data_IF_134219272779
#
_entry.id   IF_134219272779
#
_cell.length_a   1.000
_cell.length_b   1.000
_cell.length_c   1.000
_cell.angle_alpha   90.00
_cell.angle_beta   90.00
_cell.angle_gamma   90.00
#
_symmetry.space_group_name_H-M   'P 1'
#
loop_
_entity.id
_entity.type
_entity.pdbx_description
1 polymer ?
#
# COMPACT_ATOMS: atom_id res chain seq x y z
N UNK A 1 21.46 -33.01 -22.99
CA UNK A 1 19.89 -32.34 -22.97
C UNK A 1 20.39 -30.73 -22.44
N UNK A 2 20.29 -30.39 -23.47
CA UNK A 2 20.54 -28.55 -22.70
C UNK A 2 18.97 -28.27 -22.94
N UNK A 3 18.88 -28.25 -21.61
CA UNK A 3 17.47 -27.59 -21.57
C UNK A 3 17.26 -25.85 -21.45
N UNK A 4 16.10 -25.84 -22.65
CA UNK A 4 15.45 -24.29 -22.54
C UNK A 4 15.78 -23.54 -21.15
N UNK A 5 15.42 -24.43 -20.15
CA UNK A 5 15.99 -23.54 -18.59
C UNK A 5 16.98 -23.14 -18.36
N UNK A 6 18.28 -23.86 -18.92
CA UNK A 6 19.84 -23.36 -18.56
C UNK A 6 19.64 -21.87 -19.31
N UNK A 7 18.78 -21.35 -20.37
CA UNK A 7 19.30 -19.59 -20.80
C UNK A 7 18.36 -18.98 -19.86
N UNK A 8 17.72 -19.30 -18.59
CA UNK A 8 17.21 -18.01 -17.92
C UNK A 8 18.02 -17.90 -17.14
N UNK A 9 17.62 -16.66 -16.30
CA UNK A 9 18.60 -15.80 -15.34
C UNK A 9 18.20 -16.48 -14.36
N UNK A 10 18.84 -16.46 -13.12
CA UNK A 10 18.87 -17.09 -11.84
C UNK A 10 17.19 -16.63 -11.13
N UNK A 11 17.66 -15.45 -11.00
CA UNK A 11 15.86 -14.37 -10.76
C UNK A 11 14.92 -15.09 -11.43
N UNK A 12 14.70 -15.49 -12.59
CA UNK A 12 13.94 -16.10 -13.36
C UNK A 12 13.42 -17.57 -12.77
N UNK A 13 14.54 -18.20 -12.64
CA UNK A 13 14.49 -19.22 -12.23
C UNK A 13 13.53 -19.70 -10.83
N UNK A 14 14.23 -18.35 -9.91
CA UNK A 14 13.65 -18.20 -8.50
C UNK A 14 12.01 -18.08 -8.62
N UNK A 15 12.04 -17.08 -9.81
CA UNK A 15 10.14 -16.96 -9.48
C UNK A 15 9.27 -18.09 -10.19
N UNK A 16 10.10 -18.71 -11.18
CA UNK A 16 9.14 -20.03 -11.50
C UNK A 16 9.13 -20.96 -10.63
N UNK A 17 10.24 -21.33 -9.91
CA UNK A 17 9.92 -22.66 -8.71
C UNK A 17 9.09 -21.83 -7.82
N UNK A 18 8.92 -20.56 -7.31
CA UNK A 18 7.80 -20.05 -6.30
C UNK A 18 6.53 -19.74 -6.98
N UNK A 19 5.97 -19.97 -7.96
CA UNK A 19 5.10 -20.21 -8.98
C UNK A 19 4.29 -21.15 -9.42
N UNK A 20 5.12 -22.62 -9.09
CA UNK A 20 5.44 -23.66 -9.07
C UNK A 20 4.90 -24.19 -7.66
N UNK A 21 5.33 -23.35 -6.47
CA UNK A 21 5.35 -23.87 -5.12
C UNK A 21 6.61 -24.65 -4.64
N UNK A 22 7.41 -24.78 -5.33
CA UNK A 22 8.62 -25.11 -5.03
C UNK A 22 9.64 -24.13 -3.97
N UNK A 23 9.72 -24.96 -2.90
CA UNK A 23 10.60 -24.27 -1.74
C UNK A 23 11.79 -24.18 -2.21
N UNK A 24 12.36 -22.87 -2.88
CA UNK A 24 13.35 -21.54 -3.30
C UNK A 24 14.17 -21.89 -1.55
N UNK A 25 15.37 -21.62 -2.17
CA UNK A 25 16.53 -20.66 -1.23
C UNK A 25 17.24 -19.73 -1.95
N UNK A 26 17.59 -19.01 -1.90
CA UNK A 26 18.24 -17.46 -2.60
C UNK A 26 19.97 -18.49 -2.90
N UNK A 27 20.26 -19.02 -1.84
CA UNK A 27 21.84 -19.95 -1.80
C UNK A 27 21.36 -20.82 -2.60
N UNK A 28 20.55 -21.25 -3.22
CA UNK A 28 20.46 -22.23 -4.30
C UNK A 28 21.51 -21.97 -6.25
N UNK A 29 22.36 -22.68 -6.33
CA UNK A 29 22.79 -22.44 -7.38
C UNK A 29 21.83 -22.81 -9.03
N UNK A 30 22.16 -21.50 -9.81
CA UNK A 30 21.35 -21.86 -10.72
C UNK A 30 20.84 -23.53 -11.21
N UNK A 31 22.28 -24.55 -11.79
CA UNK A 31 22.40 -25.30 -12.12
C UNK A 31 21.44 -26.87 -11.12
N UNK A 32 21.27 -26.39 -10.03
CA UNK A 32 20.48 -26.94 -8.55
C UNK A 32 18.90 -26.68 -9.15
N UNK A 33 18.54 -25.08 -9.30
CA UNK A 33 17.08 -24.84 -9.20
C UNK A 33 16.61 -25.31 -10.74
N UNK A 34 17.54 -25.48 -11.68
CA UNK A 34 17.06 -26.07 -12.90
C UNK A 34 16.91 -27.81 -13.07
N UNK A 35 17.75 -28.28 -11.92
CA UNK A 35 17.58 -29.97 -11.72
C UNK A 35 16.26 -29.83 -11.25
N UNK A 36 15.87 -29.39 -9.93
CA UNK A 36 14.82 -29.12 -9.12
C UNK A 36 13.28 -28.94 -9.68
N UNK A 37 13.60 -27.96 -10.40
CA UNK A 37 12.15 -27.63 -11.67
C UNK A 37 11.91 -28.96 -12.53
N UNK A 38 13.30 -29.23 -13.40
CA UNK A 38 12.86 -30.50 -14.13
C UNK A 38 12.21 -31.93 -13.53
N UNK A 39 12.62 -32.00 -12.22
CA UNK A 39 12.31 -33.17 -11.86
C UNK A 39 10.82 -33.38 -11.37
N UNK A 40 10.08 -32.24 -10.55
CA UNK A 40 8.86 -31.64 -10.55
C UNK A 40 8.20 -31.71 -11.56
N UNK A 41 8.82 -31.34 -12.55
CA UNK A 41 8.08 -31.03 -14.46
C UNK A 41 7.83 -32.86 -14.79
N UNK A 42 9.00 -33.68 -14.14
CA UNK A 42 8.94 -34.82 -14.76
C UNK A 42 7.64 -35.91 -13.91
N UNK A 43 7.44 -35.53 -12.24
CA UNK A 43 6.92 -35.96 -11.55
C UNK A 43 5.16 -35.79 -11.21
N UNK A 44 5.27 -34.50 -12.19
CA UNK A 44 3.63 -34.20 -12.52
C UNK A 44 2.91 -34.87 -13.30
N UNK A 45 1.75 -35.61 -13.45
CA UNK A 45 0.87 -36.44 -14.04
C UNK A 45 0.49 -36.16 -15.54
N UNK A 46 0.48 -34.75 -15.21
CA UNK A 46 -0.15 -34.02 -16.38
C UNK A 46 0.60 -32.66 -16.49
N UNK A 47 0.71 -31.99 -17.78
CA UNK A 47 1.27 -31.04 -18.22
C UNK A 47 0.53 -30.17 -17.19
N UNK A 48 1.50 -28.90 -16.72
CA UNK A 48 1.07 -27.53 -16.33
C UNK A 48 0.31 -26.78 -17.26
N UNK A 49 -0.72 -25.81 -17.10
CA UNK A 49 -1.56 -25.07 -18.12
C UNK A 49 -0.12 -24.11 -18.05
N UNK A 50 -0.31 -23.64 -19.97
CA UNK A 50 0.49 -22.67 -20.31
C UNK A 50 -0.15 -21.38 -20.09
N UNK A 51 -1.24 -20.94 -20.06
CA UNK A 51 -2.00 -19.88 -19.36
C UNK A 51 -1.34 -19.23 -18.36
N UNK A 52 -1.41 -20.01 -16.81
CA UNK A 52 -0.28 -19.61 -15.66
C UNK A 52 0.82 -19.72 -16.22
N UNK A 53 1.66 -20.06 -16.79
CA UNK A 53 3.01 -20.70 -17.34
C UNK A 53 3.76 -20.60 -18.86
N UNK A 54 3.43 -19.24 -19.39
CA UNK A 54 3.94 -18.65 -20.84
C UNK A 54 5.33 -19.04 -20.60
N UNK A 55 6.32 -18.82 -19.87
CA UNK A 55 7.49 -19.37 -19.55
C UNK A 55 8.19 -21.02 -20.05
N UNK A 56 7.19 -21.51 -19.57
CA UNK A 56 6.95 -22.95 -19.80
C UNK A 56 7.10 -23.50 -21.62
N UNK A 57 6.15 -23.42 -22.17
CA UNK A 57 5.85 -22.81 -23.72
C UNK A 57 6.61 -23.87 -24.54
N UNK A 58 8.01 -23.31 -24.11
CA UNK A 58 9.34 -23.15 -24.69
C UNK A 58 9.69 -24.54 -24.64
N UNK A 59 9.93 -24.90 -23.66
CA UNK A 59 10.02 -25.87 -22.92
C UNK A 59 9.42 -27.27 -22.96
N UNK A 60 8.28 -27.43 -23.14
CA UNK A 60 7.33 -28.49 -23.72
C UNK A 60 7.37 -28.45 -25.54
N UNK A 61 7.16 -27.41 -26.30
CA UNK A 61 7.59 -27.41 -27.64
C UNK A 61 8.75 -28.26 -28.10
N UNK A 62 10.27 -28.21 -27.28
CA UNK A 62 11.39 -29.23 -27.49
C UNK A 62 10.95 -30.49 -27.10
N UNK A 63 10.00 -30.47 -25.69
CA UNK A 63 9.41 -31.82 -25.81
C UNK A 63 8.72 -32.89 -26.85
N UNK A 64 7.89 -32.15 -27.32
CA UNK A 64 7.39 -32.46 -28.61
C UNK A 64 8.00 -33.06 -29.18
N UNK A 65 8.98 -31.95 -30.10
CA UNK A 65 10.05 -32.18 -31.18
C UNK A 65 10.48 -33.54 -30.88
N UNK A 66 11.43 -33.72 -29.62
CA UNK A 66 12.07 -34.83 -29.47
C UNK A 66 11.52 -36.10 -29.70
N UNK A 67 10.16 -35.89 -29.08
CA UNK A 67 9.03 -37.26 -29.39
C UNK A 67 8.64 -37.76 -30.67
N UNK A 68 8.72 -36.81 -31.19
CA UNK A 68 8.26 -36.82 -32.71
C UNK A 68 9.55 -37.06 -33.50
N UNK A 69 10.21 -37.09 -33.02
CA UNK A 69 11.89 -37.78 -34.19
C UNK A 69 12.21 -39.33 -33.60
N UNK A 70 11.59 -39.62 -32.80
CA UNK A 70 11.43 -41.36 -31.95
C UNK A 70 10.89 -42.41 -33.05
N UNK A 71 10.21 -41.61 -34.05
CA UNK A 71 9.21 -42.49 -34.56
C UNK A 71 9.19 -42.32 -35.87
N UNK A 72 10.01 -42.45 -37.20
CA UNK A 72 9.44 -42.88 -38.47
C UNK A 72 10.01 -41.67 -39.60
N UNK A 73 11.04 -41.84 -39.88
CA UNK A 73 11.28 -41.58 -41.14
C UNK A 73 10.27 -41.11 -42.65
N UNK A 74 10.73 -40.05 -43.15
CA UNK A 74 11.00 -39.08 -44.55
C UNK A 74 9.86 -38.98 -44.31
N UNK A 75 9.68 -37.51 -44.85
CA UNK A 75 9.53 -36.61 -46.07
C UNK A 75 9.98 -34.93 -46.35
N UNK A 76 10.23 -34.63 -47.29
CA UNK A 76 11.24 -33.12 -47.71
C UNK A 76 10.55 -32.48 -47.81
N UNK A 77 11.35 -31.09 -47.55
CA UNK A 77 10.57 -29.73 -48.15
C UNK A 77 10.73 -28.87 -47.12
N UNK A 78 11.36 -27.77 -47.47
CA UNK A 78 11.42 -27.08 -48.94
C UNK A 78 11.87 -25.58 -47.47
N UNK A 79 12.97 -24.70 -48.24
CA UNK A 79 13.87 -23.61 -47.52
C UNK A 79 12.75 -22.29 -47.51
N UNK A 80 13.44 -21.45 -46.58
CA UNK A 80 13.82 -20.10 -46.66
C UNK A 80 14.07 -19.33 -45.34
N UNK A 81 15.17 -19.43 -44.77
CA UNK A 81 15.73 -17.94 -45.69
C UNK A 81 15.19 -16.79 -45.29
N UNK A 82 15.36 -16.01 -44.20
CA UNK A 82 15.11 -14.65 -44.07
C UNK A 82 16.35 -14.53 -42.59
N UNK A 83 17.68 -13.78 -43.35
CA UNK A 83 18.55 -13.34 -42.37
C UNK A 83 17.69 -11.97 -41.56
N UNK A 84 18.18 -11.68 -40.40
CA UNK A 84 17.50 -10.19 -39.71
C UNK A 84 19.20 -9.90 -38.81
N UNK A 85 20.19 -9.21 -39.23
CA UNK A 85 20.96 -8.69 -38.89
C UNK A 85 20.42 -7.57 -37.25
N UNK A 86 21.10 -7.96 -36.43
CA UNK A 86 20.60 -7.18 -35.48
C UNK A 86 21.94 -6.82 -34.53
N UNK A 87 23.09 -6.07 -34.81
CA UNK A 87 24.23 -5.90 -34.75
C UNK A 87 23.76 -4.63 -33.38
N UNK A 88 23.84 -4.73 -32.20
CA UNK A 88 23.91 -3.88 -31.21
C UNK A 88 24.64 -4.02 -29.64
N UNK A 89 25.73 -3.26 -30.07
CA UNK A 89 27.04 -3.20 -28.91
C UNK A 89 26.75 -3.57 -27.69
N UNK A 90 28.01 -3.97 -27.26
CA UNK A 90 28.89 -4.42 -26.14
C UNK A 90 29.17 -2.75 -25.33
N UNK A 91 28.80 -2.83 -24.64
CA UNK A 91 29.00 -1.16 -23.57
C UNK A 91 29.32 -1.73 -22.17
N UNK A 92 30.26 -2.94 -22.04
CA UNK A 92 31.15 -3.16 -20.76
C UNK A 92 32.04 -1.60 -20.35
N UNK A 93 31.58 -1.42 -19.27
CA UNK A 93 32.88 -0.75 -18.43
C UNK A 93 32.26 0.06 -17.28
N UNK A 94 33.04 -0.12 -16.45
CA UNK A 94 33.70 0.73 -15.40
C UNK A 94 32.44 0.38 -14.02
N UNK A 95 32.44 -0.10 -12.64
CA UNK A 95 33.66 0.20 -12.08
C UNK A 95 34.44 1.29 -11.72
N UNK A 96 34.11 1.82 -10.57
CA UNK A 96 34.87 2.85 -9.89
C UNK A 96 33.84 2.71 -8.00
N UNK A 97 34.72 1.95 -7.35
CA UNK A 97 35.25 1.95 -5.94
C UNK A 97 35.70 3.45 -5.86
N UNK A 98 35.42 4.14 -5.27
CA UNK A 98 36.03 4.98 -4.22
C UNK A 98 35.41 5.32 -3.31
N UNK A 99 35.89 4.88 -2.39
CA UNK A 99 35.95 4.95 -0.48
C UNK A 99 36.49 6.16 -0.75
N UNK A 100 36.00 6.92 0.12
CA UNK A 100 36.23 8.29 0.80
C UNK A 100 36.17 7.94 2.19
N UNK A 101 37.57 7.82 2.84
CA UNK A 101 37.94 7.65 3.88
C UNK A 101 38.24 8.99 4.64
N UNK A 102 36.99 9.75 5.06
CA UNK A 102 37.54 10.67 6.28
C UNK A 102 38.05 10.68 7.58
N UNK A 103 39.11 10.17 7.62
CA UNK A 103 40.13 10.03 9.45
C UNK A 103 40.26 11.46 9.66
N UNK A 104 39.34 11.81 10.65
CA UNK A 104 39.53 12.63 11.38
C UNK A 104 40.19 12.20 12.83
N UNK A 105 41.49 12.42 12.41
CA UNK A 105 42.22 12.28 13.74
C UNK A 105 41.97 13.60 14.72
N UNK A 106 41.66 13.94 15.57
CA UNK A 106 41.34 15.01 16.27
C UNK A 106 41.74 14.29 18.00
N UNK A 107 43.47 14.71 17.87
CA UNK A 107 44.21 14.52 19.11
C UNK A 107 44.00 15.56 20.30
N UNK A 108 42.74 15.16 20.82
CA UNK A 108 42.59 15.63 22.20
C UNK A 108 43.26 15.18 23.56
N UNK A 109 44.52 16.18 23.81
CA UNK A 109 45.40 16.00 25.19
C UNK A 109 45.04 16.93 25.02
N UNK A 110 44.38 17.34 26.68
CA UNK A 110 44.52 17.78 27.95
C UNK A 110 43.37 17.28 29.03
N UNK A 111 43.96 16.55 29.83
CA UNK A 111 43.75 17.01 31.59
C UNK A 111 42.36 17.72 31.81
N UNK A 112 41.44 17.06 32.51
CA UNK A 112 40.34 17.15 33.63
C UNK A 112 40.61 16.13 34.46
N UNK A 113 40.92 17.14 36.04
CA UNK A 113 40.57 15.95 37.04
C UNK A 113 39.49 16.42 37.99
N UNK A 114 38.16 15.49 38.16
CA UNK A 114 37.57 15.32 39.37
C UNK A 114 36.47 14.66 39.04
N UNK A 115 36.20 13.41 39.17
CA UNK A 115 35.06 12.36 39.11
C UNK A 115 34.13 12.47 40.35
N UNK A 116 32.80 13.05 39.14
CA UNK A 116 31.64 12.62 39.98
C UNK A 116 31.65 11.14 40.13
N UNK A 117 30.74 10.79 41.03
CA UNK A 117 30.67 9.23 41.18
C UNK A 117 29.87 8.39 40.73
N UNK A 118 28.89 9.31 39.55
CA UNK A 118 28.00 9.27 38.41
C UNK A 118 29.21 8.63 37.36
N UNK A 119 30.21 9.05 37.03
CA UNK A 119 31.07 7.84 35.68
C UNK A 119 31.75 6.74 35.88
N UNK A 120 31.37 6.60 37.34
CA UNK A 120 32.15 5.03 37.58
C UNK A 120 30.97 3.84 36.92
N UNK A 121 29.31 3.64 36.46
CA UNK A 121 28.99 3.23 36.78
C UNK A 121 29.09 2.45 35.00
N UNK A 122 29.72 2.98 33.84
CA UNK A 122 29.59 2.98 32.65
C UNK A 122 31.31 2.61 31.95
N UNK A 123 32.27 3.17 32.74
CA UNK A 123 33.72 3.10 32.33
C UNK A 123 34.66 1.98 32.70
N UNK A 124 33.83 0.89 33.37
CA UNK A 124 34.60 -0.41 33.38
C UNK A 124 34.48 -1.54 32.29
N UNK A 125 33.77 -0.92 31.33
CA UNK A 125 33.86 -1.25 29.94
C UNK A 125 35.17 -1.54 29.33
N UNK A 126 36.00 -2.03 29.74
CA UNK A 126 37.07 -2.20 28.92
C UNK A 126 36.81 -2.88 27.67
N UNK A 127 36.41 -1.85 26.56
CA UNK A 127 36.36 -2.87 25.10
C UNK A 127 38.05 -2.65 24.77
N UNK A 128 38.63 -4.03 25.66
CA UNK A 128 40.21 -4.19 25.23
C UNK A 128 39.72 -5.10 23.83
N UNK A 129 40.25 -4.92 22.59
CA UNK A 129 40.03 -5.39 20.98
C UNK A 129 40.49 -6.91 21.47
N UNK A 130 39.81 -8.09 22.47
CA UNK A 130 40.47 -9.10 22.10
C UNK A 130 39.55 -9.90 21.09
N UNK A 131 39.88 -10.39 20.64
CA UNK A 131 39.63 -11.08 19.72
C UNK A 131 38.96 -12.48 20.41
N UNK A 132 38.36 -11.89 20.67
CA UNK A 132 37.24 -13.29 21.44
C UNK A 132 36.01 -14.16 20.67
N UNK A 133 36.66 -15.26 20.32
CA UNK A 133 35.75 -15.97 19.12
C UNK A 133 34.80 -16.69 20.39
N UNK A 134 34.21 -15.48 21.38
CA UNK A 134 32.71 -16.11 21.82
C UNK A 134 32.09 -15.97 21.14
N UNK A 135 30.77 -16.99 20.69
CA UNK A 135 29.78 -17.16 20.37
C UNK A 135 28.62 -16.04 20.14
N UNK A 136 29.08 -15.18 20.94
CA UNK A 136 28.25 -14.25 21.54
C UNK A 136 28.87 -12.76 21.60
N UNK A 137 29.17 -12.20 20.43
CA UNK A 137 29.63 -10.99 20.52
C UNK A 137 28.33 -10.29 19.94
N UNK A 138 28.15 -9.15 20.64
CA UNK A 138 27.22 -8.44 20.52
C UNK A 138 27.29 -7.36 19.49
N UNK A 139 26.95 -7.18 18.30
CA UNK A 139 27.57 -6.84 16.72
C UNK A 139 27.41 -4.75 16.90
N UNK A 140 27.41 -4.60 17.96
CA UNK A 140 26.31 -3.43 17.94
C UNK A 140 26.06 -2.59 16.88
N UNK A 141 27.19 -2.34 15.87
CA UNK A 141 27.14 -1.60 14.28
C UNK A 141 26.33 -2.40 13.94
N UNK A 142 26.42 -3.85 13.45
CA UNK A 142 25.02 -4.11 12.54
C UNK A 142 23.92 -4.13 13.17
N UNK A 143 23.85 -3.38 14.28
CA UNK A 143 22.45 -3.61 15.08
C UNK A 143 22.04 -2.34 14.48
N UNK A 144 23.30 -1.32 14.80
CA UNK A 144 22.54 0.23 14.18
C UNK A 144 22.29 0.24 12.97
N UNK A 145 22.99 -0.42 11.88
CA UNK A 145 23.03 -0.17 10.84
C UNK A 145 21.81 -0.99 9.97
N UNK A 146 21.22 -2.24 10.63
CA UNK A 146 19.87 -3.02 10.29
C UNK A 146 18.99 -2.05 11.10
N UNK A 147 19.06 -1.23 11.99
CA UNK A 147 17.60 -0.38 12.40
C UNK A 147 17.58 0.56 11.54
N UNK A 148 18.36 1.34 11.46
CA UNK A 148 18.92 2.13 10.30
C UNK A 148 18.17 2.35 8.74
N UNK A 149 18.71 0.97 8.39
CA UNK A 149 18.26 0.47 7.23
C UNK A 149 16.78 0.28 7.07
N UNK A 150 16.04 -0.80 8.48
CA UNK A 150 15.05 -1.00 8.30
C UNK A 150 13.95 0.51 8.26
N UNK A 151 14.58 1.23 9.44
CA UNK A 151 14.03 2.71 9.37
C UNK A 151 13.73 3.68 7.96
N UNK A 152 14.69 3.51 7.74
CA UNK A 152 14.80 4.24 6.04
C UNK A 152 13.51 3.48 4.87
N UNK A 153 13.61 2.44 5.15
CA UNK A 153 12.77 0.92 4.44
C UNK A 153 10.84 1.42 4.34
N UNK A 154 11.30 1.08 5.52
CA UNK A 154 9.89 1.63 6.45
C UNK A 154 9.64 3.60 6.02
N UNK A 155 10.53 4.17 6.02
CA UNK A 155 10.03 6.09 5.72
C UNK A 155 10.07 5.42 4.34
N UNK A 156 10.57 4.95 3.20
CA UNK A 156 10.28 4.84 1.77
C UNK A 156 8.95 4.37 1.33
N UNK A 157 8.49 3.25 2.16
CA UNK A 157 7.26 2.40 2.27
C UNK A 157 6.02 3.62 2.47
N UNK A 158 6.06 4.12 4.03
CA UNK A 158 5.39 4.88 3.87
C UNK A 158 5.12 5.91 3.66
N UNK A 159 6.09 6.77 2.29
CA UNK A 159 6.41 7.70 1.63
C UNK A 159 5.27 7.14 0.69
N UNK A 160 6.01 5.98 -0.26
CA UNK A 160 4.85 5.75 -1.38
C UNK A 160 3.61 5.39 -1.21
N UNK A 161 3.25 5.31 0.18
CA UNK A 161 1.70 4.46 0.75
C UNK A 161 1.24 5.95 0.76
N UNK A 162 1.76 6.70 1.34
CA UNK A 162 0.74 8.20 1.73
C UNK A 162 0.37 9.31 0.34
N UNK A 163 2.00 8.72 -0.57
CA UNK A 163 1.86 9.29 -2.31
C UNK A 163 0.60 9.23 -2.87
N UNK A 164 0.28 7.21 -2.84
CA UNK A 164 -1.20 6.96 -3.62
C UNK A 164 -2.27 7.90 -3.44
N UNK A 165 -2.90 8.17 -4.26
CA UNK A 165 -4.34 9.06 -4.29
C UNK A 165 -5.14 8.34 -2.97
N UNK A 166 -5.35 7.03 -3.33
CA UNK A 166 -6.03 6.30 -2.54
C UNK A 166 -6.05 6.71 -0.90
N UNK A 167 -4.76 6.54 -0.34
CA UNK A 167 -4.19 6.80 1.52
C UNK A 167 -4.41 8.50 1.20
N UNK A 168 -4.73 9.04 0.23
CA UNK A 168 -4.44 10.81 0.79
C UNK A 168 -6.35 10.43 0.79
N UNK A 169 -7.20 10.06 -0.12
CA UNK A 169 -8.70 10.34 -0.32
C UNK A 169 -8.58 9.60 1.33
N UNK A 170 -8.17 8.57 1.93
CA UNK A 170 -8.70 8.03 3.35
C UNK A 170 -8.23 8.57 4.53
N UNK A 171 -7.40 9.15 4.66
CA UNK A 171 -7.16 10.84 5.41
C UNK A 171 -7.81 11.81 5.04
N UNK A 172 -7.85 12.42 4.21
CA UNK A 172 -9.38 13.20 3.99
C UNK A 172 -10.35 12.69 4.80
N UNK A 173 -10.92 11.52 4.71
CA UNK A 173 -11.80 11.23 4.76
C UNK A 173 -11.76 10.82 6.32
N UNK A 174 -10.85 10.31 6.75
CA UNK A 174 -10.36 10.16 8.18
C UNK A 174 -10.43 11.31 9.10
N UNK A 175 -10.00 12.21 8.69
CA UNK A 175 -9.61 13.56 9.45
C UNK A 175 -11.26 14.51 9.61
N UNK A 176 -11.37 14.19 8.29
CA UNK A 176 -13.25 14.68 8.43
C UNK A 176 -14.20 14.05 9.52
N UNK A 177 -14.05 12.53 9.01
CA UNK A 177 -14.63 11.85 10.44
C UNK A 177 -14.52 11.99 11.75
N UNK A 178 -13.29 12.58 12.07
CA UNK A 178 -13.11 12.90 13.40
C UNK A 178 -13.59 14.51 13.89
N UNK A 179 -12.91 15.00 12.85
CA UNK A 179 -14.25 16.54 13.44
C UNK A 179 -15.28 16.19 13.26
N UNK A 180 -16.39 15.74 12.52
CA UNK A 180 -17.14 15.58 12.73
C UNK A 180 -17.95 14.58 13.60
N UNK A 181 -17.61 13.56 14.36
CA UNK A 181 -17.73 12.99 15.48
C UNK A 181 -16.90 13.25 16.78
N UNK A 182 -16.14 13.67 16.99
CA UNK A 182 -15.47 14.57 18.08
C UNK A 182 -16.38 15.36 18.94
N UNK A 183 -17.38 16.72 18.25
CA UNK A 183 -18.25 16.80 18.80
C UNK A 183 -19.51 16.10 19.17
N UNK A 184 -19.72 15.36 18.74
CA UNK A 184 -20.74 14.16 18.92
C UNK A 184 -21.02 13.03 20.50
N UNK A 185 -19.51 13.34 20.53
CA UNK A 185 -19.31 12.08 21.57
C UNK A 185 -18.68 13.31 22.99
N UNK A 186 -19.62 13.25 23.91
CA UNK A 186 -18.76 13.50 25.40
C UNK A 186 -18.13 12.35 26.28
N UNK A 187 -17.12 12.37 26.72
CA UNK A 187 -16.51 11.68 27.74
C UNK A 187 -16.75 12.85 29.08
N UNK A 188 -17.41 12.07 30.05
CA UNK A 188 -17.37 12.26 31.25
C UNK A 188 -16.52 11.48 32.20
N UNK A 189 -15.33 11.95 32.41
CA UNK A 189 -14.60 11.01 33.45
C UNK A 189 -14.89 11.21 34.48
N UNK A 190 -15.71 11.71 35.28
CA UNK A 190 -16.21 11.54 36.25
C UNK A 190 -16.77 10.41 36.83
N UNK A 191 -17.61 9.51 35.53
CA UNK A 191 -18.11 8.46 36.10
C UNK A 191 -16.91 7.25 35.53
N UNK A 192 -16.00 7.23 35.37
CA UNK A 192 -15.08 6.55 35.08
C UNK A 192 -14.91 5.41 35.88
N UNK A 193 -15.04 4.39 36.28
CA UNK A 193 -15.52 3.35 35.17
C UNK A 193 -16.66 3.04 34.79
N UNK A 194 -18.01 3.21 34.95
CA UNK A 194 -19.40 3.06 34.74
C UNK A 194 -19.49 2.50 33.71
N UNK A 195 -20.42 2.40 32.64
CA UNK A 195 -20.56 2.07 31.65
C UNK A 195 -21.59 3.78 30.60
N UNK A 196 -21.62 4.47 31.99
CA UNK A 196 -22.54 6.31 31.66
C UNK A 196 -21.43 7.07 31.10
N UNK A 197 -20.07 6.46 31.58
CA UNK A 197 -18.88 7.60 31.19
C UNK A 197 -18.80 8.08 29.45
N UNK A 198 -19.46 7.39 28.65
CA UNK A 198 -20.02 8.21 26.97
C UNK A 198 -21.39 8.56 26.85
N UNK A 199 -21.41 9.60 26.90
CA UNK A 199 -22.68 10.18 26.29
C UNK A 199 -22.82 10.93 24.74
N UNK A 200 -23.76 10.43 24.40
CA UNK A 200 -24.04 11.23 22.44
C UNK A 200 -24.74 12.16 23.06
N UNK A 201 -24.11 13.24 22.14
CA UNK A 201 -25.04 14.44 22.14
C UNK A 201 -25.56 14.78 20.88
N UNK A 202 -26.81 14.83 20.75
CA UNK A 202 -27.87 16.02 21.82
C UNK A 202 -28.88 14.15 22.14
N UNK A 203 -28.54 13.34 21.24
CA UNK A 203 -29.67 11.81 21.33
C UNK A 203 -28.95 10.61 20.96
N UNK A 204 -29.07 9.27 21.41
CA UNK A 204 -28.69 8.19 20.34
C UNK A 204 -28.94 8.23 19.22
N UNK A 205 -30.48 8.58 18.80
CA UNK A 205 -31.40 8.48 17.77
C UNK A 205 -30.29 9.71 16.55
N UNK A 206 -30.39 10.71 16.94
CA UNK A 206 -29.29 11.86 16.31
C UNK A 206 -28.21 11.56 15.54
N UNK A 207 -27.79 11.10 16.97
CA UNK A 207 -26.08 10.86 16.82
C UNK A 207 -26.19 9.62 15.58
N UNK A 208 -27.31 8.66 15.42
CA UNK A 208 -27.26 7.65 14.19
C UNK A 208 -27.13 8.15 12.95
N UNK A 209 -28.39 8.91 13.08
CA UNK A 209 -28.65 9.67 11.53
C UNK A 209 -27.61 10.81 11.38
N UNK A 210 -26.95 11.31 11.89
CA UNK A 210 -25.71 12.12 11.58
C UNK A 210 -24.61 11.78 11.08
N UNK A 211 -24.33 10.70 11.62
CA UNK A 211 -22.68 9.03 11.18
C UNK A 211 -24.05 8.85 10.16
N UNK A 212 -24.71 7.92 9.91
CA UNK A 212 -25.11 7.83 8.79
C UNK A 212 -25.41 8.43 7.66
N UNK A 213 -25.85 9.47 7.68
CA UNK A 213 -25.90 11.19 6.77
C UNK A 213 -24.35 10.93 6.46
N UNK A 214 -23.52 11.65 7.26
CA UNK A 214 -22.24 11.90 7.12
C UNK A 214 -21.81 10.43 6.08
N UNK A 215 -21.77 9.29 6.65
CA UNK A 215 -21.58 7.99 5.84
C UNK A 215 -22.13 7.96 4.31
N UNK A 216 -23.60 8.48 4.02
CA UNK A 216 -24.03 8.01 2.83
C UNK A 216 -23.27 9.46 1.87
N UNK A 217 -23.51 10.94 2.32
CA UNK A 217 -23.31 11.64 1.42
C UNK A 217 -21.85 11.98 1.49
N UNK A 218 -20.59 12.02 2.63
CA UNK A 218 -19.39 12.01 2.43
C UNK A 218 -18.42 11.14 1.59
N UNK A 219 -19.04 9.43 1.60
CA UNK A 219 -18.27 8.68 1.00
C UNK A 219 -19.22 7.41 0.23
N UNK A 220 -20.61 6.99 0.79
CA UNK A 220 -21.45 6.03 -0.34
C UNK A 220 -21.73 6.80 -1.43
N UNK A 221 -22.16 7.97 -1.91
CA UNK A 221 -22.35 8.64 -2.74
C UNK A 221 -22.04 8.66 -3.77
N UNK A 222 -20.43 9.77 -3.11
CA UNK A 222 -19.53 10.12 -4.31
C UNK A 222 -19.03 9.02 -4.81
N UNK A 223 -18.89 7.70 -4.04
CA UNK A 223 -18.33 6.62 -4.44
C UNK A 223 -19.45 5.90 -5.56
N UNK A 224 -20.42 5.93 -5.76
CA UNK A 224 -21.48 5.13 -6.39
C UNK A 224 -21.08 5.91 -8.00
N UNK A 225 -21.34 7.67 -7.78
CA UNK A 225 -20.93 8.20 -8.71
C UNK A 225 -19.89 8.56 -9.66
N UNK A 226 -18.39 8.59 -9.10
CA UNK A 226 -17.26 7.70 -9.48
C UNK A 226 -17.50 6.55 -10.17
N UNK A 227 -17.59 5.73 -9.31
CA UNK A 227 -17.67 4.11 -9.59
C UNK A 227 -18.51 3.95 -11.08
N UNK A 228 -19.92 4.91 -11.22
CA UNK A 228 -20.75 4.98 -12.66
C UNK A 228 -19.80 5.53 -13.66
N UNK A 229 -19.03 6.97 -13.41
CA UNK A 229 -18.88 7.28 -14.01
C UNK A 229 -17.36 6.69 -15.49
N UNK A 230 -16.69 5.74 -14.07
CA UNK A 230 -15.55 5.54 -14.37
C UNK A 230 -16.27 3.57 -15.71
N UNK A 231 -17.04 3.37 -14.94
CA UNK A 231 -17.78 2.30 -15.86
C UNK A 231 -18.39 2.62 -17.00
N UNK A 232 -18.74 4.07 -17.54
CA UNK A 232 -19.40 4.47 -18.69
C UNK A 232 -17.79 5.10 -19.53
N UNK A 233 -17.08 5.12 -18.93
CA UNK A 233 -16.15 5.09 -19.70
C UNK A 233 -15.04 3.93 -20.10
N UNK A 234 -15.06 2.68 -19.36
CA UNK A 234 -13.88 1.93 -19.48
C UNK A 234 -12.23 1.89 -19.74
N UNK A 235 -11.82 3.39 -19.36
CA UNK A 235 -10.92 4.22 -19.36
C UNK A 235 -9.45 3.45 -18.50
N UNK A 236 -10.05 3.11 -17.42
CA UNK A 236 -9.19 2.39 -16.32
C UNK A 236 -9.68 1.11 -16.06
N UNK A 237 -8.79 -0.08 -16.83
CA UNK A 237 -9.16 -1.02 -16.43
C UNK A 237 -8.54 -1.55 -14.91
N UNK A 238 -7.83 -0.85 -14.55
CA UNK A 238 -7.39 -1.25 -12.86
C UNK A 238 -7.75 -0.78 -12.23
N UNK A 239 -7.83 0.36 -12.24
CA UNK A 239 -8.74 1.51 -11.27
C UNK A 239 -10.62 1.43 -11.06
N UNK A 240 -10.66 0.73 -9.74
CA UNK A 240 -12.10 0.85 -9.77
C UNK A 240 -13.07 2.28 -9.67
N UNK A 241 -12.27 2.90 -8.91
CA UNK A 241 -12.92 4.20 -8.94
C UNK A 241 -12.05 5.54 -9.63
N UNK A 242 -12.99 6.17 -10.31
CA UNK A 242 -11.95 7.79 -10.81
C UNK A 242 -12.13 8.17 -9.51
N UNK A 243 -10.93 9.18 -9.03
CA UNK A 243 -10.64 9.78 -7.87
C UNK A 243 -11.26 11.30 -8.39
N UNK A 244 -11.12 11.75 -9.99
CA UNK A 244 -11.22 12.89 -9.92
C UNK A 244 -12.87 13.39 -10.00
N UNK A 245 -13.41 12.70 -10.27
CA UNK A 245 -15.21 11.83 -10.32
C UNK A 245 -15.27 12.39 -8.95
N UNK A 246 -14.39 11.47 -8.44
CA UNK A 246 -14.73 11.08 -6.51
C UNK A 246 -14.88 12.53 -5.75
N UNK A 247 -13.70 13.35 -5.87
CA UNK A 247 -13.40 14.17 -5.39
C UNK A 247 -14.40 15.78 -6.06
N UNK A 248 -14.63 15.32 -7.18
CA UNK A 248 -15.68 16.80 -7.58
C UNK A 248 -16.77 16.60 -7.38
N UNK A 249 -17.31 15.50 -7.43
CA UNK A 249 -19.07 14.54 -7.11
C UNK A 249 -19.45 15.44 -5.34
N UNK A 250 -18.33 15.11 -4.63
CA UNK A 250 -17.94 15.25 -3.14
C UNK A 250 -18.02 17.12 -3.12
N UNK A 251 -16.93 17.80 -3.50
CA UNK A 251 -17.33 18.80 -3.68
C UNK A 251 -18.69 19.43 -4.02
N UNK A 252 -19.04 18.93 -5.14
CA UNK A 252 -20.65 19.61 -5.11
C UNK A 252 -21.70 19.33 -4.13
N UNK A 253 -21.64 18.11 -3.50
CA UNK A 253 -22.20 17.72 -2.31
C UNK A 253 -22.48 18.87 -1.24
N UNK A 254 -20.89 18.98 -1.06
CA UNK A 254 -20.07 20.12 0.40
C UNK A 254 -20.96 21.15 -0.30
N UNK A 255 -20.62 21.59 -1.47
CA UNK A 255 -21.17 23.35 -2.09
C UNK A 255 -22.60 23.68 -2.01
N UNK A 256 -23.27 22.28 -2.74
CA UNK A 256 -25.27 21.97 -2.20
C UNK A 256 -25.46 22.28 -0.77
N UNK A 257 -24.57 21.30 0.23
CA UNK A 257 -24.85 21.62 1.66
C UNK A 257 -24.61 22.73 2.54
N UNK A 258 -23.43 23.55 1.65
CA UNK A 258 -23.63 24.98 2.58
C UNK A 258 -24.34 26.40 1.87
N UNK A 259 -25.11 25.94 0.93
CA UNK A 259 -26.07 27.12 0.34
C UNK A 259 -27.32 26.46 1.11
N UNK A 260 -27.65 25.38 1.26
CA UNK A 260 -28.93 24.91 1.96
C UNK A 260 -28.62 25.21 3.12
N UNK A 261 -29.91 25.42 3.75
CA UNK A 261 -29.76 26.14 5.32
C UNK A 261 -31.15 25.01 5.77
N UNK A 262 -30.73 24.35 7.09
CA UNK A 262 -31.44 23.67 7.61
C UNK A 262 -32.76 23.85 8.10
N UNK A 263 -34.38 23.54 7.48
CA UNK A 263 -35.72 24.41 7.62
C UNK A 263 -35.79 24.34 9.63
N UNK A 264 -35.17 25.02 10.62
CA UNK A 264 -35.36 25.24 11.65
C UNK A 264 -36.51 25.01 12.17
N UNK A 265 -37.71 25.83 11.56
CA UNK A 265 -38.80 26.07 12.18
C UNK A 265 -39.88 24.85 12.14
N UNK A 266 -39.60 24.04 10.72
CA UNK A 266 -40.24 22.52 10.91
C UNK A 266 -39.84 21.48 11.93
N UNK A 267 -38.31 20.80 12.24
CA UNK A 267 -37.58 20.54 13.27
C UNK A 267 -38.24 21.18 14.50
N UNK A 268 -38.79 22.16 15.05
CA UNK A 268 -39.37 22.80 16.34
C UNK A 268 -40.52 21.90 16.27
N UNK A 269 -41.69 22.11 15.28
CA UNK A 269 -42.86 21.58 15.02
C UNK A 269 -43.06 20.11 15.00
N UNK A 270 -41.82 19.65 14.45
CA UNK A 270 -41.71 18.07 14.61
C UNK A 270 -41.39 17.55 16.07
N UNK A 271 -40.59 18.19 16.87
CA UNK A 271 -40.28 17.91 18.06
C UNK A 271 -41.27 18.14 19.16
N UNK A 272 -42.27 18.92 18.66
CA UNK A 272 -43.94 19.42 19.10
C UNK A 272 -44.95 17.58 19.24
N UNK A 273 -44.78 17.34 18.20
CA UNK A 273 -45.56 16.10 18.02
C UNK A 273 -44.73 14.60 18.89
N UNK A 274 -45.73 13.89 18.76
CA UNK A 274 -45.22 12.51 19.63
C UNK A 274 -45.67 11.75 18.56
N UNK A 275 -46.23 11.75 17.28
CA UNK A 275 -46.26 10.76 16.52
C UNK A 275 -45.73 10.99 15.24
N UNK A 276 -44.52 10.20 15.30
CA UNK A 276 -44.03 10.19 13.75
C UNK A 276 -44.01 9.41 12.84
N UNK A 277 -44.41 9.54 11.58
CA UNK A 277 -44.34 8.98 10.10
C UNK A 277 -42.79 8.99 9.75
N UNK A 278 -42.94 7.65 9.30
CA UNK A 278 -41.26 7.51 8.76
C UNK A 278 -40.95 8.33 7.88
N UNK A 279 -41.64 9.22 7.17
CA UNK A 279 -41.54 10.13 6.01
C UNK A 279 -40.97 11.67 6.67
N UNK A 280 -41.13 11.57 8.71
CA UNK A 280 -40.50 12.99 9.23
C UNK A 280 -39.70 12.19 9.93
N UNK A 281 -39.55 11.27 9.69
CA UNK A 281 -37.94 10.99 10.55
C UNK A 281 -37.16 10.53 10.09
N UNK A 282 -37.26 10.21 8.80
CA UNK A 282 -36.26 10.58 7.60
C UNK A 282 -35.98 12.16 7.40
N UNK A 283 -37.03 13.07 7.14
CA UNK A 283 -36.55 14.27 6.99
C UNK A 283 -36.06 15.12 8.79
N UNK A 284 -36.48 14.83 9.29
CA UNK A 284 -35.85 14.67 10.74
C UNK A 284 -34.38 14.12 10.64
N UNK A 285 -34.16 12.96 10.46
CA UNK A 285 -32.24 12.56 10.43
C UNK A 285 -31.71 13.24 9.34
N UNK A 286 -32.21 13.65 7.96
CA UNK A 286 -31.74 14.61 7.37
C UNK A 286 -31.47 16.31 7.53
N UNK A 287 -32.09 16.60 8.38
CA UNK A 287 -31.69 18.21 8.91
C UNK A 287 -31.02 17.92 10.12
N UNK A 288 -31.41 17.17 11.24
CA UNK A 288 -30.23 16.64 11.90
C UNK A 288 -28.75 16.87 11.22
N UNK A 289 -28.55 15.70 10.32
CA UNK A 289 -27.35 15.22 9.68
C UNK A 289 -26.88 16.17 9.05
N UNK A 290 -27.42 17.30 8.05
CA UNK A 290 -27.25 18.59 7.66
C UNK A 290 -26.72 19.61 8.44
N UNK A 291 -27.52 19.87 9.59
CA UNK A 291 -27.06 20.97 10.78
C UNK A 291 -25.63 20.70 11.09
N UNK A 292 -25.41 19.41 11.64
CA UNK A 292 -23.88 18.97 12.27
C UNK A 292 -23.12 19.24 11.27
N UNK A 293 -22.89 18.62 9.85
CA UNK A 293 -22.52 19.28 9.00
C UNK A 293 -21.72 20.26 8.68
N UNK A 294 -22.89 21.26 8.64
CA UNK A 294 -22.49 22.59 7.89
C UNK A 294 -22.08 23.22 9.80
N UNK A 295 -22.72 23.00 10.49
CA UNK A 295 -21.96 23.78 12.36
C UNK A 295 -20.06 22.98 12.08
N UNK A 296 -20.10 21.30 11.77
CA UNK A 296 -18.98 20.98 12.64
C UNK A 296 -17.66 21.11 11.40
N UNK A 297 -18.17 20.81 10.09
CA UNK A 297 -17.24 20.45 9.10
C UNK A 297 -17.31 21.71 8.51
N UNK A 298 -18.37 22.75 7.99
CA UNK A 298 -18.49 23.93 7.65
C UNK A 298 -17.60 24.23 6.24
N UNK A 299 -16.69 24.57 5.77
CA UNK A 299 -15.96 24.76 4.52
C UNK A 299 -15.08 23.92 4.32
N UNK A 300 -14.76 22.35 5.35
CA UNK A 300 -13.63 22.52 5.23
C UNK A 300 -13.63 20.60 4.21
N UNK A 301 -14.72 19.85 3.83
CA UNK A 301 -14.44 18.91 2.93
C UNK A 301 -14.75 20.10 1.34
N UNK A 302 -15.11 21.14 1.10
CA UNK A 302 -14.95 21.60 0.23
C UNK A 302 -14.09 21.96 -0.31
N UNK A 303 -13.12 22.57 0.55
CA UNK A 303 -11.63 22.96 0.35
C UNK A 303 -10.74 21.75 0.33
N UNK A 304 -11.26 20.89 1.19
CA UNK A 304 -10.34 19.52 0.97
C UNK A 304 -10.59 18.62 -0.70
N UNK A 305 -11.71 18.74 -0.65
CA UNK A 305 -11.85 18.03 -2.21
C UNK A 305 -11.67 18.85 -3.50
N UNK A 306 -11.75 20.14 -3.36
CA UNK A 306 -11.33 21.48 -4.56
C UNK A 306 -10.12 20.81 -4.30
N UNK A 307 -8.93 21.16 -3.56
CA UNK A 307 -7.49 20.81 -3.55
C UNK A 307 -7.21 19.06 -3.83
N UNK A 308 -7.77 18.05 -3.67
CA UNK A 308 -7.64 17.06 -4.17
C UNK A 308 -7.88 16.89 -5.71
N UNK A 309 -9.08 17.59 -6.16
CA UNK A 309 -9.27 17.31 -7.67
C UNK A 309 -8.28 18.52 -8.73
N UNK A 310 -7.65 19.71 -8.07
CA UNK A 310 -6.80 20.00 -8.59
C UNK A 310 -5.05 18.87 -8.40
N UNK A 311 -4.86 18.02 -7.40
CA UNK A 311 -3.79 17.13 -7.30
C UNK A 311 -4.01 16.15 -8.23
N UNK A 312 -5.60 15.36 -8.34
CA UNK A 312 -6.32 14.87 -9.16
C UNK A 312 -5.76 15.04 -10.29
N UNK A 313 -5.61 15.86 -10.88
CA UNK A 313 -5.56 16.85 -12.45
C UNK A 313 -3.54 16.52 -12.43
N UNK A 314 -2.98 17.27 -11.51
CA UNK A 314 -1.60 17.27 -11.93
C UNK A 314 -1.30 15.68 -12.19
N UNK A 315 -1.84 14.65 -11.13
CA UNK A 315 -1.18 13.27 -11.52
C UNK A 315 -1.84 12.86 -12.59
N UNK A 316 -3.21 13.13 -13.59
CA UNK A 316 -3.87 12.55 -14.62
C UNK A 316 -2.97 13.35 -15.74
N UNK A 317 -2.26 14.33 -15.84
CA UNK A 317 -2.48 15.34 -17.18
C UNK A 317 -0.88 15.14 -17.38
#
# INVERSE_FOLDING_TARGET
MSTVLERFKKAELIDLADKLGLSVSSSNTKPKLVLKILDHLESLPEPVDLMEFPELELYYEALAQISTTSSGTSSSGSSDDEEEDGEGDDDDEDDDDEEEEEEIEIDFKSDLPNKSPACLWFSNLKFVNKVTNSPYYFRFHEFIDDVQYTTQEWNERVQDYLSTLQTVKQLVLAVELFFFVKPLVQFDFTRFPSPEFVSFYPSQRDFLFSISFWFLFAHLLPSVISYYFNFVRHELFSIEFDPLVYHLSKALISLQFLYNSPAVKKEIELLLTDNYSITQLLTHGYNVGLFYWKFQLGHLPLIANAAAVVVALYVLA
#
